data_IF_586859528167
#
_entry.id   IF_586859528167
#
_cell.length_a   1.000
_cell.length_b   1.000
_cell.length_c   1.000
_cell.angle_alpha   90.00
_cell.angle_beta   90.00
_cell.angle_gamma   90.00
#
_symmetry.space_group_name_H-M   'P 1'
#
loop_
_entity.id
_entity.type
_entity.pdbx_description
1 polymer ?
#
# COMPACT_ATOMS: atom_id res chain seq x y z
N UNK A 1 -11.69 -44.39 -21.52
CA UNK A 1 -12.17 -43.77 -22.97
C UNK A 1 -12.34 -44.71 -23.42
N UNK A 2 -13.67 -45.10 -23.98
CA UNK A 2 -14.05 -46.17 -24.96
C UNK A 2 -13.18 -45.69 -26.38
N UNK A 3 -12.77 -46.95 -26.75
CA UNK A 3 -12.32 -46.18 -28.21
C UNK A 3 -13.29 -46.34 -29.35
N UNK A 4 -13.40 -45.22 -29.50
CA UNK A 4 -14.16 -45.03 -30.74
C UNK A 4 -13.95 -45.95 -32.10
N UNK A 5 -14.81 -46.70 -32.60
CA UNK A 5 -14.51 -47.33 -33.79
C UNK A 5 -14.42 -46.75 -35.00
N UNK A 6 -13.00 -46.66 -35.85
CA UNK A 6 -12.79 -45.81 -36.58
C UNK A 6 -14.04 -45.32 -38.01
N UNK A 7 -14.41 -46.55 -38.38
CA UNK A 7 -15.73 -45.73 -38.89
C UNK A 7 -16.32 -45.02 -38.43
N UNK A 8 -16.37 -44.32 -37.41
CA UNK A 8 -17.64 -43.07 -36.71
C UNK A 8 -16.58 -42.09 -36.44
N UNK A 9 -15.57 -42.01 -36.73
CA UNK A 9 -14.56 -41.07 -36.39
C UNK A 9 -15.08 -39.99 -37.11
N UNK A 10 -14.83 -39.83 -38.35
CA UNK A 10 -15.53 -38.81 -39.60
C UNK A 10 -16.96 -38.41 -39.90
N UNK A 11 -17.85 -39.12 -38.71
CA UNK A 11 -19.46 -39.15 -39.11
C UNK A 11 -20.22 -37.79 -38.53
N UNK A 12 -20.97 -37.20 -39.09
CA UNK A 12 -21.69 -36.03 -38.76
C UNK A 12 -21.94 -36.06 -37.11
N UNK A 13 -22.50 -37.06 -36.52
CA UNK A 13 -22.60 -37.33 -35.03
C UNK A 13 -21.63 -37.12 -34.59
N UNK A 14 -20.65 -37.38 -34.70
CA UNK A 14 -19.04 -37.29 -33.56
C UNK A 14 -18.87 -35.89 -33.90
N UNK A 15 -19.03 -35.02 -35.34
CA UNK A 15 -18.90 -34.42 -35.55
C UNK A 15 -19.89 -33.01 -34.43
N UNK A 16 -20.49 -33.33 -34.13
CA UNK A 16 -21.71 -32.81 -33.28
C UNK A 16 -21.68 -32.91 -31.69
N UNK A 17 -21.54 -34.01 -31.25
CA UNK A 17 -20.80 -33.98 -30.31
C UNK A 17 -19.66 -33.31 -29.45
N UNK A 18 -18.72 -33.42 -30.88
CA UNK A 18 -17.78 -32.72 -30.41
C UNK A 18 -17.99 -31.34 -30.37
N UNK A 19 -18.87 -30.62 -31.40
CA UNK A 19 -19.30 -29.20 -31.03
C UNK A 19 -19.82 -28.70 -29.92
N UNK A 20 -20.62 -30.04 -29.65
CA UNK A 20 -21.49 -29.64 -28.19
C UNK A 20 -20.76 -29.70 -26.94
N UNK A 21 -19.66 -30.80 -26.78
CA UNK A 21 -18.99 -30.49 -25.78
C UNK A 21 -17.67 -29.21 -26.16
N UNK A 22 -17.27 -28.67 -26.75
CA UNK A 22 -16.62 -27.66 -26.85
C UNK A 22 -17.49 -26.58 -26.58
N UNK A 23 -18.26 -26.22 -26.73
CA UNK A 23 -19.60 -25.34 -26.73
C UNK A 23 -20.26 -25.35 -25.07
N UNK A 24 -19.98 -26.64 -24.76
CA UNK A 24 -20.27 -26.85 -22.96
C UNK A 24 -19.04 -25.95 -22.19
N UNK A 25 -18.08 -26.41 -22.81
CA UNK A 25 -16.55 -26.33 -22.38
C UNK A 25 -16.41 -25.15 -22.31
N UNK A 26 -17.00 -24.03 -23.47
CA UNK A 26 -16.78 -22.09 -23.36
C UNK A 26 -17.68 -22.07 -22.21
N UNK A 27 -18.76 -22.62 -22.15
CA UNK A 27 -19.53 -21.98 -21.14
C UNK A 27 -19.40 -22.69 -19.77
N UNK A 28 -19.01 -23.40 -19.22
CA UNK A 28 -18.32 -23.48 -17.93
C UNK A 28 -17.65 -22.66 -17.24
N UNK A 29 -17.90 -21.79 -16.48
CA UNK A 29 -17.13 -20.81 -16.07
C UNK A 29 -15.93 -21.46 -14.72
N UNK A 30 -14.59 -21.31 -15.73
CA UNK A 30 -13.97 -22.12 -14.88
C UNK A 30 -13.60 -21.06 -13.53
N UNK A 31 -13.37 -22.20 -12.38
CA UNK A 31 -12.84 -21.40 -10.89
C UNK A 31 -12.35 -20.05 -11.31
N UNK A 32 -11.00 -20.33 -11.70
CA UNK A 32 -10.59 -19.48 -11.82
C UNK A 32 -10.13 -17.88 -13.12
N UNK A 33 -11.39 -18.44 -13.90
CA UNK A 33 -11.93 -17.19 -15.15
C UNK A 33 -13.02 -16.14 -13.98
N UNK A 34 -13.29 -16.82 -13.02
CA UNK A 34 -14.84 -16.33 -12.21
C UNK A 34 -14.16 -15.54 -11.17
N UNK A 35 -13.11 -16.23 -10.62
CA UNK A 35 -12.30 -15.55 -9.54
C UNK A 35 -11.57 -14.01 -9.83
N UNK A 36 -10.96 -14.62 -10.94
CA UNK A 36 -10.01 -13.23 -11.57
C UNK A 36 -11.27 -12.33 -11.85
N UNK A 37 -12.39 -12.68 -12.48
CA UNK A 37 -13.76 -11.37 -12.33
C UNK A 37 -13.71 -10.81 -11.29
N UNK A 38 -14.21 -11.56 -10.34
CA UNK A 38 -14.67 -11.11 -9.03
C UNK A 38 -13.41 -10.38 -8.23
N UNK A 39 -12.05 -10.71 -8.48
CA UNK A 39 -11.39 -9.45 -7.83
C UNK A 39 -11.04 -8.34 -8.82
N UNK A 40 -11.39 -8.92 -9.80
CA UNK A 40 -10.99 -7.09 -10.85
C UNK A 40 -12.49 -6.19 -10.44
N UNK A 41 -13.33 -7.12 -9.98
CA UNK A 41 -14.69 -6.13 -9.79
C UNK A 41 -14.61 -6.02 -8.79
N UNK A 42 -14.27 -6.33 -7.49
CA UNK A 42 -14.01 -6.16 -5.72
C UNK A 42 -13.24 -5.55 -5.44
N UNK A 43 -11.81 -5.50 -6.01
CA UNK A 43 -10.27 -5.82 -5.26
C UNK A 43 -10.15 -4.20 -4.65
N UNK A 44 -10.55 -3.09 -5.16
CA UNK A 44 -10.80 -1.97 -4.08
C UNK A 44 -11.38 -1.79 -2.90
N UNK A 45 -13.05 -2.66 -2.86
CA UNK A 45 -13.78 -3.23 -1.67
C UNK A 45 -13.24 -3.82 -0.63
N UNK A 46 -11.79 -4.80 -1.37
CA UNK A 46 -11.01 -6.28 -0.93
C UNK A 46 -9.99 -4.96 0.24
N UNK A 47 -9.63 -4.11 -0.50
CA UNK A 47 -8.25 -3.43 -0.12
C UNK A 47 -8.94 -2.98 1.03
N UNK A 48 -10.15 -2.18 0.82
CA UNK A 48 -10.55 -1.04 2.22
C UNK A 48 -10.75 -2.19 3.39
N UNK A 49 -11.82 -2.97 2.94
CA UNK A 49 -12.55 -3.88 4.48
C UNK A 49 -11.45 -4.60 4.94
N UNK A 50 -10.12 -4.73 4.28
CA UNK A 50 -9.19 -5.99 4.57
C UNK A 50 -8.12 -4.69 5.33
N UNK A 51 -8.28 -3.72 5.09
CA UNK A 51 -7.68 -2.81 5.48
C UNK A 51 -6.12 -2.99 4.75
N UNK A 52 -5.82 -3.43 3.37
CA UNK A 52 -5.07 -3.43 3.06
C UNK A 52 -4.27 -2.31 2.71
N UNK A 53 -2.76 -2.30 3.21
CA UNK A 53 -1.92 -1.16 2.67
C UNK A 53 -1.97 -1.16 1.47
N UNK A 54 -2.08 -0.31 0.22
CA UNK A 54 -1.12 -0.13 -1.07
C UNK A 54 0.27 -0.08 -0.91
N UNK A 55 0.74 -0.24 -2.15
CA UNK A 55 2.43 0.35 -1.97
C UNK A 55 2.49 1.99 -2.02
N UNK A 56 1.52 2.45 -2.98
CA UNK A 56 1.20 3.92 -2.51
C UNK A 56 1.06 4.54 -1.26
N UNK A 57 0.20 3.60 -0.67
CA UNK A 57 -0.27 4.19 1.11
C UNK A 57 1.02 4.11 1.62
N UNK A 58 2.01 2.77 1.86
CA UNK A 58 2.83 2.77 2.32
C UNK A 58 4.23 3.91 2.15
N UNK A 59 3.86 4.23 0.43
CA UNK A 59 5.09 5.47 0.00
C UNK A 59 4.46 6.62 0.74
N UNK A 60 3.16 7.21 0.89
CA UNK A 60 2.51 8.18 1.09
C UNK A 60 3.00 8.58 3.07
N UNK A 61 2.61 7.47 3.36
CA UNK A 61 2.61 7.41 4.92
C UNK A 61 4.23 7.82 5.24
N UNK A 62 5.67 6.96 4.15
CA UNK A 62 7.10 7.09 4.48
C UNK A 62 7.74 8.29 4.35
N UNK A 63 6.88 9.28 3.29
CA UNK A 63 7.28 10.67 2.74
C UNK A 63 6.87 11.77 3.97
N UNK A 64 5.75 11.29 4.88
CA UNK A 64 5.03 11.88 6.07
C UNK A 64 6.13 11.78 6.87
N UNK A 65 6.21 10.76 7.27
CA UNK A 65 7.33 10.55 8.33
C UNK A 65 8.65 10.88 7.98
N UNK A 66 8.93 10.85 6.90
CA UNK A 66 10.36 11.30 6.38
C UNK A 66 10.25 13.08 6.51
N UNK A 67 8.85 14.05 6.36
CA UNK A 67 8.86 15.42 6.21
C UNK A 67 8.59 15.76 8.54
N UNK A 68 8.11 15.05 8.96
CA UNK A 68 7.92 14.92 10.16
C UNK A 68 9.48 15.00 10.88
N UNK A 69 10.30 14.09 10.59
CA UNK A 69 11.38 14.03 10.76
C UNK A 69 12.78 14.80 11.25
N UNK A 70 12.27 15.53 9.61
CA UNK A 70 12.88 16.49 9.36
C UNK A 70 12.82 18.02 9.79
N UNK A 71 11.17 17.70 10.46
CA UNK A 71 10.40 19.13 11.03
C UNK A 71 10.63 19.14 12.33
N UNK A 72 11.25 18.09 13.11
CA UNK A 72 11.41 17.56 14.76
C UNK A 72 12.98 17.83 14.75
N UNK A 73 14.11 17.40 13.30
CA UNK A 73 15.50 17.79 13.89
C UNK A 73 15.48 19.40 13.32
N UNK A 74 15.10 20.03 12.72
CA UNK A 74 14.66 21.28 12.86
C UNK A 74 14.32 22.17 14.24
N UNK A 75 13.19 21.39 14.54
CA UNK A 75 12.80 22.54 15.82
C UNK A 75 13.78 22.40 17.27
N UNK A 76 14.37 20.74 17.08
CA UNK A 76 15.66 20.91 18.09
C UNK A 76 16.50 21.86 17.95
N UNK A 77 17.42 21.81 16.76
CA UNK A 77 18.42 22.77 16.50
C UNK A 77 17.60 23.96 17.01
N UNK A 78 16.51 24.68 16.51
CA UNK A 78 16.27 26.21 17.35
C UNK A 78 16.25 26.37 18.48
N UNK A 79 15.22 25.02 19.08
CA UNK A 79 15.40 24.94 20.87
C UNK A 79 16.89 25.21 21.24
N UNK A 80 17.78 24.34 20.47
CA UNK A 80 19.11 24.50 21.34
C UNK A 80 19.68 25.48 21.29
N UNK A 81 19.56 26.16 20.22
CA UNK A 81 20.24 28.15 20.39
C UNK A 81 19.12 28.55 20.93
N UNK A 82 17.81 28.78 21.12
CA UNK A 82 17.52 29.64 22.36
C UNK A 82 17.81 29.02 23.20
N UNK A 83 18.28 27.58 24.02
CA UNK A 83 18.91 27.67 25.25
C UNK A 83 20.16 27.82 25.45
N UNK A 84 20.88 28.05 24.58
CA UNK A 84 22.35 28.91 24.98
C UNK A 84 22.31 30.48 24.88
N UNK A 85 21.17 30.70 23.91
CA UNK A 85 20.68 32.19 24.10
C UNK A 85 20.27 32.87 25.31
N UNK A 86 19.14 31.78 26.16
CA UNK A 86 18.61 32.08 27.00
C UNK A 86 19.70 32.00 28.43
N UNK A 87 20.68 31.05 28.28
CA UNK A 87 21.46 30.68 29.21
C UNK A 87 22.51 31.58 29.09
N UNK A 88 23.41 32.79 27.80
CA UNK A 88 24.02 33.57 28.36
C UNK A 88 23.21 35.01 28.93
N UNK A 89 22.13 34.66 28.72
CA UNK A 89 21.16 36.29 28.56
C UNK A 89 21.17 36.13 30.70
N UNK A 90 20.63 35.27 31.29
CA UNK A 90 20.51 34.41 32.63
C UNK A 90 22.46 34.99 33.11
N UNK A 91 23.32 34.57 32.52
CA UNK A 91 24.65 34.88 32.06
C UNK A 91 24.91 36.76 33.00
N UNK A 92 24.63 37.53 32.22
CA UNK A 92 24.52 38.58 32.07
C UNK A 92 23.73 39.09 33.18
N UNK A 93 22.37 38.78 33.08
CA UNK A 93 21.85 39.31 33.96
C UNK A 93 22.68 39.24 35.59
N UNK A 94 22.73 37.86 35.99
CA UNK A 94 23.30 37.43 37.54
C UNK A 94 24.58 38.60 37.11
N UNK A 95 25.47 38.55 36.79
CA UNK A 95 26.54 39.50 36.56
C UNK A 95 26.48 41.08 36.53
N UNK A 96 25.35 41.58 36.38
CA UNK A 96 24.61 43.28 36.40
C UNK A 96 24.05 43.49 37.64
N UNK A 97 23.55 42.03 38.46
CA UNK A 97 22.77 41.84 39.33
C UNK A 97 23.57 42.06 40.41
N UNK A 98 24.71 41.27 40.57
CA UNK A 98 26.25 41.22 41.81
C UNK A 98 27.08 42.23 41.31
N UNK A 99 27.31 43.52 39.81
CA UNK A 99 27.61 44.37 39.88
C UNK A 99 26.97 45.91 40.95
N UNK A 100 25.62 45.43 40.59
CA UNK A 100 24.89 46.46 41.06
C UNK A 100 24.82 46.51 42.46
N UNK A 101 25.30 45.92 43.50
CA UNK A 101 24.69 45.12 44.73
C UNK A 101 26.38 45.95 45.55
N UNK A 102 27.15 46.36 44.77
CA UNK A 102 28.40 46.88 45.02
C UNK A 102 28.76 48.43 44.84
N UNK A 103 27.54 49.02 44.84
CA UNK A 103 27.67 50.35 45.02
C UNK A 103 26.78 50.41 45.95
#
# INVERSE_FOLDING_TARGET
MYPVKPKYRDSPYMRDIYEFTHAVERRIPTFTRTLDRYFDAHFEGIIAEWQLLTEHGLRDLENRLENVTVEINKLYGEKSVLEKRASALEAEVTALEKGGDAE
#
